data_IF_604014606600
#
_entry.id   IF_604014606600
#
_cell.length_a   1.000
_cell.length_b   1.000
_cell.length_c   1.000
_cell.angle_alpha   90.00
_cell.angle_beta   90.00
_cell.angle_gamma   90.00
#
_symmetry.space_group_name_H-M   'P 1'
#
loop_
_entity.id
_entity.type
_entity.pdbx_description
1 polymer ?
#
# COMPACT_ATOMS: atom_id res chain seq x y z
N UNK A 1 -23.73 38.45 87.06
CA UNK A 1 -23.98 39.41 86.90
C UNK A 1 -23.24 39.53 85.88
N UNK A 2 -24.04 40.06 84.76
CA UNK A 2 -22.76 41.10 83.72
C UNK A 2 -21.85 41.86 84.00
N UNK A 3 -20.60 42.19 83.43
CA UNK A 3 -20.52 42.26 81.75
C UNK A 3 -19.38 43.35 81.41
N UNK A 4 -17.97 42.68 81.24
CA UNK A 4 -16.95 43.30 80.62
C UNK A 4 -16.14 42.57 80.32
N UNK A 5 -15.06 42.90 78.32
CA UNK A 5 -14.68 43.52 78.58
C UNK A 5 -15.23 43.58 76.46
N UNK A 6 -14.31 44.50 76.19
CA UNK A 6 -14.02 44.97 74.46
C UNK A 6 -12.62 44.10 74.42
N UNK A 7 -12.83 43.83 73.09
CA UNK A 7 -11.35 43.59 72.21
C UNK A 7 -11.89 43.66 70.56
N UNK A 8 -10.63 44.14 70.24
CA UNK A 8 -10.90 44.70 68.86
C UNK A 8 -10.30 44.05 67.32
N UNK A 9 -10.84 44.53 66.76
CA UNK A 9 -10.57 43.66 65.08
C UNK A 9 -9.35 42.88 64.92
N UNK A 10 -9.28 41.83 64.07
CA UNK A 10 -8.47 41.93 62.82
C UNK A 10 -8.26 40.71 62.07
N UNK A 11 -9.23 41.06 61.23
CA UNK A 11 -9.48 39.96 59.69
C UNK A 11 -8.68 40.50 58.70
N UNK A 12 -7.70 39.78 58.71
CA UNK A 12 -6.93 39.01 57.59
C UNK A 12 -7.85 38.87 56.38
N UNK A 13 -7.83 39.86 55.19
CA UNK A 13 -8.14 39.66 53.95
C UNK A 13 -7.31 38.63 53.30
N UNK A 14 -6.92 37.56 52.96
CA UNK A 14 -6.29 36.91 52.03
C UNK A 14 -6.43 37.21 50.79
N UNK A 15 -5.61 38.18 50.22
CA UNK A 15 -6.01 38.53 48.93
C UNK A 15 -5.11 37.31 48.15
N UNK A 16 -5.47 36.10 47.47
CA UNK A 16 -5.09 35.16 46.45
C UNK A 16 -5.22 36.04 45.22
N UNK A 17 -3.94 35.94 44.94
CA UNK A 17 -3.69 36.94 44.02
C UNK A 17 -3.61 35.41 42.73
N UNK A 18 -5.01 35.39 41.99
CA UNK A 18 -4.83 33.98 40.86
C UNK A 18 -4.00 34.84 39.76
N UNK A 19 -3.21 34.45 39.36
CA UNK A 19 -1.74 34.70 38.11
C UNK A 19 -3.15 33.88 37.18
N UNK A 20 -4.02 34.42 35.99
CA UNK A 20 -4.10 34.11 35.17
C UNK A 20 -2.94 33.62 34.32
N UNK A 21 -2.96 32.04 34.09
CA UNK A 21 -2.48 31.58 33.36
C UNK A 21 -3.10 31.73 31.65
N UNK A 22 -2.51 32.71 30.90
CA UNK A 22 -2.86 32.83 29.62
C UNK A 22 -2.87 31.48 28.97
N UNK A 23 -3.36 30.47 28.61
CA UNK A 23 -3.88 29.73 27.71
C UNK A 23 -3.99 30.10 26.65
N UNK A 24 -2.45 29.91 25.73
CA UNK A 24 -2.12 30.04 24.38
C UNK A 24 -2.64 28.77 23.69
N UNK A 25 -4.01 28.84 23.95
CA UNK A 25 -4.67 28.08 22.76
C UNK A 25 -3.96 28.11 21.42
N UNK A 26 -2.92 26.96 21.44
CA UNK A 26 -2.57 27.08 19.57
C UNK A 26 -3.82 27.07 18.74
N UNK A 27 -3.16 27.91 17.67
CA UNK A 27 -5.00 28.37 17.12
C UNK A 27 -4.89 27.05 16.48
N UNK A 28 -6.43 26.55 16.51
CA UNK A 28 -7.21 25.85 15.62
C UNK A 28 -6.90 25.94 14.33
N UNK A 29 -6.34 24.91 13.97
CA UNK A 29 -5.44 24.86 12.39
C UNK A 29 -6.89 24.16 11.74
N UNK A 30 -7.41 24.53 10.90
CA UNK A 30 -8.94 23.93 10.77
C UNK A 30 -8.10 23.49 9.53
N UNK A 31 -8.02 22.31 8.89
CA UNK A 31 -7.14 21.20 8.19
C UNK A 31 -8.49 21.56 7.19
N UNK A 32 -8.35 21.60 5.59
CA UNK A 32 -8.63 21.66 4.72
C UNK A 32 -9.38 20.47 4.50
N UNK A 33 -10.25 20.44 3.83
CA UNK A 33 -11.11 19.21 3.33
C UNK A 33 -10.95 18.59 2.15
N UNK A 34 -10.19 17.64 1.76
CA UNK A 34 -9.83 17.67 0.00
C UNK A 34 -10.16 16.33 -0.51
N UNK A 35 -10.32 16.38 -1.46
CA UNK A 35 -11.07 15.26 -2.59
C UNK A 35 -9.66 14.59 -2.85
N UNK A 36 -9.71 13.69 -2.88
CA UNK A 36 -8.54 12.39 -2.92
C UNK A 36 -8.26 12.87 -5.05
N UNK A 37 -9.22 13.07 -5.74
CA UNK A 37 -8.88 13.22 -7.00
C UNK A 37 -8.25 14.38 -7.35
N UNK A 38 -8.00 15.36 -5.86
CA UNK A 38 -7.38 16.65 -6.43
C UNK A 38 -5.77 16.35 -5.52
N UNK A 39 -5.62 15.32 -5.18
CA UNK A 39 -3.99 15.41 -5.05
C UNK A 39 -3.07 15.27 -6.32
N UNK A 40 -2.13 15.62 -6.16
CA UNK A 40 -0.59 15.27 -7.24
C UNK A 40 -0.89 13.20 -7.24
N UNK A 41 -1.34 13.10 -8.17
CA UNK A 41 -1.41 11.74 -8.90
C UNK A 41 -0.58 11.08 -9.77
N UNK A 42 0.27 9.95 -9.64
CA UNK A 42 1.28 9.65 -10.09
C UNK A 42 0.53 7.97 -10.95
N UNK A 43 1.24 7.37 -12.07
CA UNK A 43 0.61 5.85 -12.24
C UNK A 43 1.71 5.32 -12.75
N UNK A 44 2.29 4.20 -11.98
CA UNK A 44 2.91 2.90 -12.57
C UNK A 44 2.18 1.84 -12.83
N UNK A 45 2.83 0.86 -13.61
CA UNK A 45 2.68 -0.57 -13.64
C UNK A 45 2.39 -1.10 -14.87
N UNK A 46 1.87 0.27 -16.03
CA UNK A 46 1.76 0.09 -17.22
C UNK A 46 2.24 -1.60 -17.91
N UNK A 47 1.82 -2.25 -19.05
CA UNK A 47 2.22 -2.70 -19.23
C UNK A 47 3.14 -2.86 -20.15
N UNK A 48 2.68 -1.99 -21.31
CA UNK A 48 3.83 -1.69 -22.65
C UNK A 48 4.94 -1.01 -22.05
N UNK A 49 5.65 -0.61 -20.76
CA UNK A 49 6.35 0.09 -20.39
C UNK A 49 7.50 -1.40 -19.83
N UNK A 50 6.73 -2.30 -19.28
CA UNK A 50 7.50 -3.63 -18.67
C UNK A 50 7.36 -4.77 -19.93
N UNK A 51 7.27 -4.01 -20.73
CA UNK A 51 7.51 -5.23 -22.39
C UNK A 51 9.10 -4.75 -23.26
N UNK A 52 8.91 -3.21 -22.15
CA UNK A 52 10.81 -2.54 -22.86
C UNK A 52 12.26 -3.38 -21.78
N UNK A 53 11.27 -3.85 -20.38
CA UNK A 53 12.41 -3.87 -19.68
C UNK A 53 12.87 -5.22 -19.25
N UNK A 54 13.77 -5.75 -18.94
CA UNK A 54 14.23 -6.80 -18.82
C UNK A 54 13.91 -8.05 -17.85
N UNK A 55 13.29 -8.95 -18.31
CA UNK A 55 12.22 -9.99 -17.65
C UNK A 55 13.03 -10.76 -16.57
N UNK A 56 12.07 -11.61 -15.39
CA UNK A 56 12.73 -12.07 -14.75
C UNK A 56 12.99 -13.49 -14.76
N UNK A 57 14.10 -13.80 -14.60
CA UNK A 57 14.53 -15.27 -15.05
C UNK A 57 14.05 -15.83 -13.64
N UNK A 58 13.06 -17.19 -13.62
CA UNK A 58 13.19 -17.66 -12.37
C UNK A 58 13.58 -19.41 -12.53
N UNK A 59 13.89 -20.19 -11.25
CA UNK A 59 14.75 -21.14 -11.34
C UNK A 59 13.74 -21.54 -10.51
N UNK A 60 13.23 -22.97 -10.69
CA UNK A 60 12.48 -23.93 -9.55
C UNK A 60 13.45 -24.37 -8.55
N UNK A 61 12.60 -24.30 -7.35
CA UNK A 61 13.36 -24.63 -5.70
C UNK A 61 12.16 -24.81 -5.07
N UNK A 62 12.90 -25.59 -3.96
CA UNK A 62 11.99 -26.64 -3.21
C UNK A 62 11.10 -25.80 -2.05
N UNK A 63 10.14 -26.47 -1.88
CA UNK A 63 9.40 -26.27 -0.92
C UNK A 63 10.03 -25.58 0.70
N UNK A 64 11.27 -26.33 1.00
CA UNK A 64 12.09 -26.15 2.44
C UNK A 64 13.23 -24.65 1.59
N UNK A 65 13.76 -24.84 0.59
CA UNK A 65 14.53 -23.14 0.23
C UNK A 65 13.69 -22.27 0.60
N UNK A 66 12.25 -22.19 -0.15
CA UNK A 66 11.51 -21.20 0.00
C UNK A 66 10.98 -20.82 1.21
N UNK A 67 10.62 -21.95 2.29
CA UNK A 67 10.88 -21.22 4.00
C UNK A 67 11.77 -20.83 4.46
N UNK A 68 12.87 -21.50 4.01
CA UNK A 68 14.10 -20.49 4.51
C UNK A 68 14.20 -19.24 3.76
N UNK A 69 13.81 -18.75 2.94
CA UNK A 69 14.05 -17.65 2.14
C UNK A 69 13.23 -16.30 3.11
N UNK A 70 12.07 -16.61 3.34
CA UNK A 70 11.18 -15.87 3.75
C UNK A 70 11.76 -15.03 4.80
N UNK A 71 12.57 -13.88 4.27
CA UNK A 71 12.98 -12.54 5.27
C UNK A 71 11.76 -11.92 5.94
N UNK A 72 11.90 -11.25 6.87
CA UNK A 72 10.87 -10.46 7.36
C UNK A 72 10.75 -9.56 6.42
N UNK A 73 9.83 -9.34 5.53
CA UNK A 73 8.97 -8.32 4.32
C UNK A 73 8.38 -7.41 5.68
N UNK A 74 8.13 -6.28 5.74
CA UNK A 74 7.44 -5.55 6.49
C UNK A 74 6.76 -5.61 5.94
N UNK A 75 5.33 -6.18 6.90
CA UNK A 75 3.99 -6.61 6.23
C UNK A 75 2.79 -5.23 6.36
N UNK A 76 2.23 -5.37 5.41
CA UNK A 76 1.02 -4.33 5.55
C UNK A 76 0.61 -4.73 7.15
N UNK A 77 -0.11 -3.74 7.72
CA UNK A 77 -0.84 -3.67 9.03
C UNK A 77 -2.03 -3.03 8.76
N UNK A 78 -3.52 -3.90 9.37
CA UNK A 78 -3.79 -3.78 9.19
C UNK A 78 -5.00 -2.87 10.02
N UNK A 79 -4.71 -1.86 10.55
CA UNK A 79 -4.99 -1.18 11.68
C UNK A 79 -6.38 -0.16 11.05
N UNK A 80 -7.51 -0.26 11.92
CA UNK A 80 -8.45 0.28 11.39
C UNK A 80 -8.86 1.84 11.27
N UNK A 81 -9.46 2.24 10.03
CA UNK A 81 -8.99 3.97 9.59
C UNK A 81 -10.37 4.03 10.38
N UNK A 82 -9.85 5.35 11.21
CA UNK A 82 -11.58 6.57 11.46
C UNK A 82 -12.82 6.65 9.64
N UNK A 83 -13.71 6.62 10.73
CA UNK A 83 -14.78 6.74 9.58
C UNK A 83 -16.20 7.24 9.73
N UNK A 84 -16.16 8.06 8.65
CA UNK A 84 -17.56 9.05 9.20
C UNK A 84 -18.60 8.97 8.12
N UNK A 85 -19.76 8.92 8.25
CA UNK A 85 -20.65 8.96 6.96
C UNK A 85 -20.51 8.36 5.88
N UNK A 86 -20.23 6.75 6.15
CA UNK A 86 -20.09 6.35 4.68
C UNK A 86 -18.42 6.64 4.25
N UNK A 87 -17.31 7.15 4.46
CA UNK A 87 -15.98 7.45 4.14
C UNK A 87 -14.97 7.31 5.20
N UNK A 88 -14.66 6.67 5.00
CA UNK A 88 -12.64 6.63 5.33
C UNK A 88 -12.08 8.40 5.23
N UNK A 89 -11.70 8.44 6.82
CA UNK A 89 -10.99 9.71 7.29
C UNK A 89 -9.69 9.71 7.25
N UNK A 90 -8.96 10.21 6.61
CA UNK A 90 -7.18 10.50 6.58
C UNK A 90 -6.50 11.51 6.93
N UNK A 91 -5.97 12.08 7.68
CA UNK A 91 -5.41 13.18 8.49
C UNK A 91 -4.22 13.14 7.84
N UNK A 92 -3.66 13.78 7.07
CA UNK A 92 -2.32 14.04 6.47
C UNK A 92 -1.59 15.45 6.02
N UNK A 93 -0.96 15.74 7.55
CA UNK A 93 -0.81 16.98 7.57
C UNK A 93 -2.09 18.28 7.79
N UNK A 94 -2.25 19.10 6.77
CA UNK A 94 -3.63 20.26 6.99
C UNK A 94 -4.64 19.90 6.29
N UNK A 95 -4.46 18.47 5.95
CA UNK A 95 -5.30 18.18 5.18
C UNK A 95 -6.47 16.84 5.79
N UNK A 96 -7.88 16.81 5.55
CA UNK A 96 -8.47 15.96 5.61
C UNK A 96 -9.22 15.26 4.14
N UNK A 97 -8.65 13.94 4.12
CA UNK A 97 -9.32 13.53 2.97
C UNK A 97 -9.93 12.53 3.14
N UNK A 98 -11.17 12.11 2.31
CA UNK A 98 -12.25 11.81 2.49
C UNK A 98 -12.36 10.89 1.57
N UNK A 99 -12.66 9.89 1.94
CA UNK A 99 -12.52 8.33 1.08
C UNK A 99 -14.03 6.72 0.65
N UNK A 100 -14.74 7.76 -0.38
CA UNK A 100 -16.10 6.74 0.20
C UNK A 100 -15.82 5.60 0.17
N UNK A 101 -16.26 5.03 1.35
CA UNK A 101 -16.06 3.28 1.55
C UNK A 101 -16.78 2.30 0.49
N UNK A 102 -16.37 1.47 -0.21
CA UNK A 102 -17.00 0.57 -1.28
C UNK A 102 -18.36 -0.35 -0.41
N UNK A 103 -19.02 -0.02 -1.13
CA UNK A 103 -19.84 -0.43 -0.99
C UNK A 103 -21.51 -1.51 -2.39
N UNK A 104 -22.47 -1.77 -1.66
CA UNK A 104 -22.81 -3.03 -2.98
C UNK A 104 -23.18 -2.16 -4.15
N UNK A 105 -23.25 -0.50 -4.05
CA UNK A 105 -23.83 0.14 -4.89
C UNK A 105 -23.14 0.83 -6.04
N UNK A 106 -22.09 0.80 -6.35
CA UNK A 106 -21.20 1.34 -7.41
C UNK A 106 -21.60 2.17 -8.26
N UNK A 107 -21.79 3.36 -8.15
CA UNK A 107 -22.35 3.99 -9.56
C UNK A 107 -21.07 4.36 -10.50
N UNK A 108 -21.63 4.22 -11.81
CA UNK A 108 -20.08 5.21 -13.28
C UNK A 108 -20.42 6.47 -12.74
N UNK A 109 -19.15 6.24 -13.14
CA UNK A 109 -18.26 8.10 -12.36
C UNK A 109 -17.86 8.22 -11.65
N UNK A 110 -18.16 7.44 -10.67
CA UNK A 110 -17.59 7.65 -9.15
C UNK A 110 -16.88 6.10 -8.60
N UNK A 111 -15.92 6.74 -8.09
CA UNK A 111 -14.74 5.75 -7.17
C UNK A 111 -15.12 6.06 -5.69
N UNK A 112 -15.19 4.03 -5.88
CA UNK A 112 -15.37 4.09 -4.04
C UNK A 112 -14.11 2.96 -3.89
N UNK A 113 -13.92 3.36 -2.52
CA UNK A 113 -12.02 2.16 -1.71
C UNK A 113 -12.68 1.56 -0.53
N UNK A 114 -11.63 0.12 -0.86
CA UNK A 114 -11.54 -0.63 -0.09
C UNK A 114 -10.08 -0.59 0.82
N UNK A 115 -10.31 -0.47 2.16
CA UNK A 115 -9.18 -0.10 2.77
C UNK A 115 -8.33 -1.47 2.73
N UNK A 116 -7.35 -1.48 2.12
CA UNK A 116 -6.37 -2.63 2.50
C UNK A 116 -5.64 -2.70 3.80
N UNK A 117 -4.27 -1.86 4.28
CA UNK A 117 -3.93 -1.26 5.18
C UNK A 117 -2.72 -0.34 4.94
N UNK A 118 -2.35 -0.41 5.65
CA UNK A 118 -0.97 0.32 6.21
C UNK A 118 0.66 -0.06 5.82
N UNK A 119 1.56 0.18 4.81
CA UNK A 119 2.48 0.13 4.25
C UNK A 119 4.01 1.00 5.76
N UNK A 120 4.19 0.34 6.69
CA UNK A 120 4.89 1.14 7.70
C UNK A 120 6.18 1.44 6.86
N UNK A 121 6.57 1.05 6.23
CA UNK A 121 7.95 1.02 5.88
C UNK A 121 8.06 2.17 4.51
N UNK A 122 7.31 2.20 3.36
CA UNK A 122 6.43 2.97 2.75
C UNK A 122 6.04 4.47 3.13
N UNK A 123 5.81 4.39 4.65
CA UNK A 123 4.41 5.23 5.15
C UNK A 123 3.43 5.58 4.37
N UNK A 124 2.65 4.92 3.85
CA UNK A 124 1.62 4.54 2.93
C UNK A 124 0.29 3.91 3.27
N UNK A 125 -1.13 4.50 3.25
CA UNK A 125 -1.96 3.81 3.06
C UNK A 125 -2.46 2.77 1.73
N UNK A 126 -2.73 1.87 1.81
CA UNK A 126 -3.20 1.15 0.25
C UNK A 126 -4.59 1.11 0.71
N UNK A 127 -5.02 1.49 -0.67
CA UNK A 127 -6.90 0.87 -0.85
C UNK A 127 -6.87 0.72 -2.36
N UNK A 128 -7.52 -0.47 -2.58
CA UNK A 128 -8.20 -0.68 -3.59
C UNK A 128 -9.29 0.45 -3.81
N UNK A 129 -8.89 0.96 -4.96
CA UNK A 129 -10.16 2.15 -5.88
C UNK A 129 -10.89 1.62 -6.53
N UNK A 130 -12.04 1.49 -6.40
CA UNK A 130 -13.47 0.66 -7.11
C UNK A 130 -13.97 1.76 -8.16
N UNK A 131 -14.36 1.42 -9.67
CA UNK A 131 -15.24 1.92 -10.61
C UNK A 131 -15.61 1.60 -11.27
N UNK A 132 -16.50 2.29 -11.63
CA UNK A 132 -17.33 1.79 -13.44
C UNK A 132 -17.92 2.76 -14.16
N UNK A 133 -17.13 2.20 -15.73
CA UNK A 133 -17.28 2.49 -16.91
C UNK A 133 -17.58 2.05 -17.71
N UNK A 134 -18.69 2.17 -18.81
CA UNK A 134 -18.92 1.87 -19.81
C UNK A 134 -19.53 -0.27 -19.41
N UNK A 135 -20.10 -0.19 -17.85
CA UNK A 135 -20.90 -0.92 -17.75
C UNK A 135 -19.49 -1.90 -17.09
N UNK A 136 -18.06 -1.80 -17.75
CA UNK A 136 -17.20 -2.59 -16.99
C UNK A 136 -16.64 -2.27 -15.38
N UNK A 137 -16.14 -3.10 -14.73
CA UNK A 137 -15.98 -2.84 -12.98
C UNK A 137 -14.58 -2.77 -13.32
N UNK A 138 -13.87 -1.25 -12.61
CA UNK A 138 -12.47 -1.85 -12.66
C UNK A 138 -11.71 -1.24 -11.21
N UNK A 139 -10.52 -1.98 -11.15
CA UNK A 139 -10.08 -2.10 -9.64
C UNK A 139 -8.63 -2.03 -9.64
N UNK A 140 -7.87 -0.43 -9.35
CA UNK A 140 -6.76 -0.46 -9.21
C UNK A 140 -6.36 -0.19 -7.71
N UNK A 141 -5.05 -0.58 -7.53
CA UNK A 141 -4.54 -0.03 -6.31
C UNK A 141 -3.69 0.91 -5.84
N UNK A 142 -4.10 1.83 -5.12
CA UNK A 142 -4.03 3.06 -4.55
C UNK A 142 -2.90 3.17 -3.41
N UNK A 143 -1.93 3.72 -3.28
CA UNK A 143 -0.92 3.88 -2.53
C UNK A 143 -1.13 5.41 -2.28
N UNK A 144 -1.55 5.93 -0.82
CA UNK A 144 -1.74 7.44 -0.39
C UNK A 144 -0.26 8.06 0.50
N UNK A 145 0.16 8.62 0.41
CA UNK A 145 1.27 8.67 1.64
C UNK A 145 0.97 10.05 2.71
N UNK A 146 1.68 8.91 3.29
CA UNK A 146 0.90 10.13 4.77
C UNK A 146 1.63 11.32 5.57
N UNK A 147 2.21 11.29 4.67
CA UNK A 147 2.84 12.67 4.83
C UNK A 147 3.17 13.75 3.78
N UNK A 148 3.24 13.33 2.53
CA UNK A 148 2.98 14.16 1.46
C UNK A 148 1.77 13.72 0.32
N UNK A 149 0.89 14.67 0.54
CA UNK A 149 -0.82 14.34 0.01
C UNK A 149 -0.56 13.70 -1.28
N UNK A 150 0.27 12.96 -1.30
CA UNK A 150 0.15 12.39 -3.46
C UNK A 150 -0.51 10.66 -3.42
N UNK A 151 -1.47 10.73 -4.54
CA UNK A 151 -1.30 9.25 -4.63
C UNK A 151 -0.50 8.43 -5.73
N UNK A 152 -0.30 6.94 -5.22
CA UNK A 152 0.24 6.35 -6.82
C UNK A 152 -0.92 5.48 -7.02
N UNK A 153 -1.22 5.46 -7.91
CA UNK A 153 -2.06 4.20 -8.48
C UNK A 153 -0.97 3.05 -9.41
N UNK A 154 -1.23 2.20 -8.69
CA UNK A 154 -0.68 0.83 -9.96
C UNK A 154 -1.87 0.32 -10.71
N UNK A 155 -1.42 0.50 -11.85
CA UNK A 155 -2.83 0.09 -12.82
C UNK A 155 -2.27 -1.23 -13.12
N UNK A 156 -3.41 -2.10 -13.20
CA UNK A 156 -3.37 -3.44 -13.53
C UNK A 156 -2.95 -3.86 -14.71
N UNK A 157 -2.76 -4.87 -14.72
CA UNK A 157 -2.11 -5.09 -16.43
C UNK A 157 -3.39 -5.89 -16.63
N UNK A 158 -4.42 -5.78 -16.32
CA UNK A 158 -6.07 -6.63 -17.13
C UNK A 158 -7.01 -5.35 -16.28
N UNK A 159 -7.99 -6.81 -16.63
CA UNK A 159 -9.67 -6.31 -16.18
C UNK A 159 -9.89 -6.72 -14.21
N UNK A 160 -9.05 -6.80 -13.39
CA UNK A 160 -9.24 -7.32 -12.29
C UNK A 160 -7.96 -6.33 -11.09
N UNK A 161 -8.52 -6.37 -9.71
CA UNK A 161 -7.93 -6.10 -9.47
C UNK A 161 -5.92 -6.61 -8.63
N UNK A 162 -5.19 -6.11 -8.82
CA UNK A 162 -4.15 -6.33 -8.40
C UNK A 162 -3.90 -6.76 -6.87
N UNK A 163 -3.22 -8.00 -6.43
CA UNK A 163 -3.09 -8.25 -5.18
C UNK A 163 -2.11 -7.79 -4.57
N UNK A 164 -2.34 -7.95 -3.14
CA UNK A 164 -1.66 -6.78 -2.23
C UNK A 164 -0.11 -6.73 -2.51
N UNK A 165 0.44 -5.80 -2.84
CA UNK A 165 2.09 -6.23 -2.89
C UNK A 165 2.54 -6.17 -2.03
N UNK A 166 4.31 -6.64 -1.93
CA UNK A 166 4.83 -6.89 -0.94
C UNK A 166 6.36 -6.01 -0.75
N UNK A 167 6.51 -5.24 0.04
CA UNK A 167 7.70 -4.06 -0.20
C UNK A 167 8.92 -5.15 0.10
N UNK A 168 10.27 -4.52 -0.14
CA UNK A 168 11.08 -5.54 -0.20
C UNK A 168 12.33 -5.15 1.05
N UNK A 169 12.78 -5.81 2.22
CA UNK A 169 13.11 -5.35 3.37
C UNK A 169 13.67 -4.29 3.62
N UNK A 170 15.23 -3.33 2.54
CA UNK A 170 15.37 -2.31 2.55
C UNK A 170 14.56 -1.36 1.93
N UNK A 171 13.40 -1.87 1.27
CA UNK A 171 12.68 -0.52 0.24
C UNK A 171 13.04 -0.14 -0.37
N UNK A 172 13.93 -1.10 -1.29
CA UNK A 172 14.32 -0.82 -2.41
C UNK A 172 12.72 -1.13 -4.01
N UNK A 173 12.18 -1.90 -3.70
CA UNK A 173 11.38 -2.77 -5.13
C UNK A 173 10.16 -2.78 -4.05
N UNK A 174 9.19 -2.72 -4.59
CA UNK A 174 7.44 -3.36 -4.56
C UNK A 174 7.61 -4.13 -5.53
N UNK A 175 6.99 -5.44 -5.35
CA UNK A 175 6.60 -6.23 -6.17
C UNK A 175 4.89 -7.03 -5.70
N UNK A 176 4.34 -7.20 -6.81
CA UNK A 176 3.23 -6.82 -7.04
C UNK A 176 2.47 -8.23 -8.25
N UNK A 177 1.16 -8.63 -8.04
CA UNK A 177 1.01 -10.13 -8.56
C UNK A 177 -0.49 -9.89 -8.79
N UNK A 178 -0.55 -10.00 -10.71
CA UNK A 178 -1.70 -10.27 -10.93
C UNK A 178 -1.99 -11.33 -11.58
N UNK A 179 -3.32 -12.07 -11.38
CA UNK A 179 -3.95 -13.50 -11.69
C UNK A 179 -5.16 -13.08 -12.43
N UNK A 180 -5.09 -13.29 -14.07
CA UNK A 180 -6.43 -12.84 -14.55
C UNK A 180 -7.25 -13.77 -14.41
N UNK A 181 -8.31 -13.01 -14.24
CA UNK A 181 -9.96 -13.21 -13.70
C UNK A 181 -10.46 -14.52 -15.06
N UNK A 182 -10.16 -13.93 -15.88
CA UNK A 182 -11.04 -15.44 -17.34
C UNK A 182 -9.55 -16.69 -17.80
N UNK A 183 -8.08 -16.34 -17.68
CA UNK A 183 -7.70 -17.50 -17.84
C UNK A 183 -6.60 -18.19 -16.68
N UNK A 184 -7.15 -18.33 -15.45
CA UNK A 184 -6.94 -19.27 -14.68
C UNK A 184 -5.34 -19.49 -14.41
N UNK A 185 -4.99 -20.27 -15.97
CA UNK A 185 -3.29 -20.11 -15.48
C UNK A 185 -2.74 -18.99 -16.25
N UNK A 186 -3.26 -17.85 -16.19
CA UNK A 186 -2.32 -16.59 -16.23
C UNK A 186 -2.00 -15.97 -15.35
N UNK A 187 -0.89 -15.19 -15.23
CA UNK A 187 -0.35 -14.34 -14.18
C UNK A 187 0.82 -14.05 -14.37
N UNK A 188 0.77 -12.19 -13.84
CA UNK A 188 1.81 -11.60 -13.96
C UNK A 188 2.31 -11.17 -12.82
N UNK A 189 3.75 -10.77 -12.71
CA UNK A 189 4.55 -10.50 -11.31
C UNK A 189 5.35 -9.02 -12.12
N UNK A 190 4.72 -7.88 -11.59
CA UNK A 190 5.53 -6.75 -11.75
C UNK A 190 6.65 -6.56 -10.67
N UNK A 191 7.80 -5.98 -10.63
CA UNK A 191 8.35 -5.03 -9.88
C UNK A 191 8.55 -3.83 -9.93
N UNK A 192 8.26 -2.95 -9.38
CA UNK A 192 8.80 -1.56 -9.30
C UNK A 192 9.71 -1.08 -8.47
N UNK A 193 10.30 -0.37 -9.00
CA UNK A 193 11.83 0.40 -7.78
C UNK A 193 10.93 1.47 -7.59
N UNK A 194 11.32 1.67 -6.03
CA UNK A 194 11.02 2.48 -4.85
C UNK A 194 12.37 3.95 -5.18
N UNK A 195 12.00 4.73 -5.93
CA UNK A 195 12.87 5.88 -5.51
C UNK A 195 13.14 6.53 -4.48
N UNK A 196 14.30 7.19 -4.27
CA UNK A 196 14.52 8.40 -3.15
C UNK A 196 13.48 9.30 -2.67
N UNK A 197 12.87 9.58 -3.63
CA UNK A 197 11.61 10.48 -2.93
C UNK A 197 10.08 9.70 -2.97
N UNK A 198 10.30 9.01 -2.92
CA UNK A 198 9.12 7.70 -2.52
C UNK A 198 7.88 7.60 -3.82
N UNK A 199 8.71 7.88 -5.02
CA UNK A 199 7.97 7.60 -6.09
C UNK A 199 8.58 5.92 -6.35
N UNK A 200 7.49 5.54 -7.41
CA UNK A 200 8.36 4.04 -8.20
C UNK A 200 7.99 4.42 -9.45
N UNK A 201 9.16 3.38 -10.31
CA UNK A 201 9.31 3.30 -11.52
C UNK A 201 9.27 1.80 -12.27
N UNK A 202 8.86 1.19 -12.91
CA UNK A 202 8.57 0.02 -13.95
C UNK A 202 10.02 0.11 -13.36
N UNK A 203 10.68 -1.68 -13.26
CA UNK A 203 11.83 -2.16 -13.29
C UNK A 203 11.59 -3.52 -14.06
N UNK A 204 11.15 -4.43 -13.48
CA UNK A 204 11.56 -5.86 -13.70
C UNK A 204 10.12 -6.86 -14.27
N UNK A 205 9.82 -7.71 -14.97
CA UNK A 205 8.28 -8.19 -15.05
C UNK A 205 8.25 -9.88 -15.23
N UNK A 206 7.49 -10.34 -14.69
CA UNK A 206 7.30 -12.04 -15.40
C UNK A 206 5.78 -12.20 -15.84
N UNK A 207 5.83 -12.88 -17.05
CA UNK A 207 4.02 -13.02 -17.50
C UNK A 207 4.60 -15.03 -17.51
N UNK A 208 3.22 -15.46 -17.10
CA UNK A 208 3.55 -17.38 -16.96
C UNK A 208 1.72 -17.11 -17.69
N UNK A 209 1.68 -17.78 -18.57
CA UNK A 209 0.35 -18.41 -19.43
C UNK A 209 -0.10 -19.63 -18.29
N UNK A 210 0.78 -20.39 -17.71
CA UNK A 210 1.24 -21.91 -16.94
C UNK A 210 0.17 -21.75 -15.47
N UNK A 211 0.46 -20.97 -15.17
CA UNK A 211 0.00 -20.99 -13.26
C UNK A 211 -0.21 -19.90 -12.79
N UNK A 212 -1.24 -19.61 -11.77
CA UNK A 212 -1.32 -18.78 -10.38
C UNK A 212 -0.39 -18.71 -9.81
N UNK A 213 -0.28 -16.99 -9.40
CA UNK A 213 0.76 -16.78 -7.74
C UNK A 213 0.21 -16.70 -6.70
N UNK A 214 0.24 -17.09 -5.92
CA UNK A 214 -0.37 -17.30 -4.79
C UNK A 214 0.16 -17.09 -3.45
N UNK A 215 1.78 -16.98 -3.53
CA UNK A 215 2.39 -15.92 -2.80
C UNK A 215 3.75 -15.20 -3.18
N UNK A 216 4.15 -14.61 -2.56
CA UNK A 216 5.49 -13.57 -3.13
C UNK A 216 5.86 -13.37 -1.72
N UNK A 217 7.57 -13.46 -2.11
CA UNK A 217 8.38 -13.50 -0.81
C UNK A 217 9.88 -12.71 -1.24
N UNK A 218 10.16 -12.21 -0.45
CA UNK A 218 11.42 -11.00 -0.74
C UNK A 218 12.58 -12.20 -0.06
N UNK A 219 13.86 -11.92 -0.67
CA UNK A 219 15.06 -12.40 0.02
C UNK A 219 16.03 -11.46 0.15
N UNK A 220 16.18 -10.83 0.73
CA UNK A 220 16.74 -9.36 0.81
C UNK A 220 16.47 -8.98 -0.48
N UNK A 221 16.94 -7.62 -0.69
CA UNK A 221 16.12 -6.91 -1.89
C UNK A 221 16.72 -7.38 -3.46
N UNK A 222 17.45 -8.80 -3.31
CA UNK A 222 18.47 -9.37 -4.54
C UNK A 222 17.54 -9.99 -4.93
N UNK A 223 16.67 -10.97 -4.01
CA UNK A 223 15.92 -12.14 -4.80
C UNK A 223 14.42 -11.78 -4.21
N UNK A 224 13.68 -12.72 -5.61
CA UNK A 224 11.94 -12.87 -4.96
C UNK A 224 12.09 -14.06 -5.24
N UNK A 225 10.88 -14.52 -4.29
CA UNK A 225 10.34 -15.81 -4.04
C UNK A 225 8.71 -15.82 -4.49
N UNK A 226 8.80 -16.95 -5.37
CA UNK A 226 6.91 -16.86 -5.96
C UNK A 226 6.36 -18.67 -5.37
N UNK A 227 4.86 -18.62 -4.82
CA UNK A 227 4.89 -20.16 -4.60
C UNK A 227 3.25 -19.89 -5.62
N UNK A 228 3.03 -21.03 -6.02
CA UNK A 228 2.51 -20.90 -7.30
C UNK A 228 1.78 -22.23 -7.76
N UNK A 229 0.51 -22.24 -7.98
CA UNK A 229 -0.20 -23.47 -8.59
C UNK A 229 -0.66 -23.32 -9.88
N UNK A 230 -0.69 -24.61 -10.91
CA UNK A 230 -1.11 -24.68 -11.87
C UNK A 230 -2.64 -25.17 -12.24
N UNK A 231 -3.19 -25.79 -11.28
CA UNK A 231 -4.48 -26.44 -10.91
C UNK A 231 -5.34 -25.67 -9.50
N UNK A 232 -6.59 -26.06 -9.79
CA UNK A 232 -7.31 -25.59 -8.27
C UNK A 232 -6.97 -26.32 -7.53
N UNK A 233 -6.09 -27.44 -7.48
CA UNK A 233 -5.09 -28.25 -6.57
C UNK A 233 -4.44 -27.47 -5.51
N UNK A 234 -4.29 -28.20 -4.32
CA UNK A 234 -3.48 -28.08 -3.05
C UNK A 234 -1.64 -28.01 -3.62
N UNK A 235 -1.64 -28.31 -4.86
CA UNK A 235 -0.29 -28.77 -4.75
C UNK A 235 0.92 -27.40 -5.79
N UNK A 236 1.70 -27.29 -5.03
CA UNK A 236 2.11 -25.88 -5.33
C UNK A 236 3.89 -26.52 -5.45
N UNK A 237 4.22 -24.86 -6.32
CA UNK A 237 5.47 -25.45 -7.18
C UNK A 237 6.32 -23.69 -6.41
N UNK A 238 7.54 -24.11 -6.73
CA UNK A 238 8.22 -23.05 -5.60
C UNK A 238 9.27 -22.15 -6.64
N UNK A 239 9.59 -20.87 -6.48
CA UNK A 239 10.38 -19.88 -7.72
C UNK A 239 11.39 -19.50 -6.92
N UNK A 240 12.83 -19.22 -7.64
CA UNK A 240 13.36 -18.19 -7.31
C UNK A 240 14.24 -17.47 -8.51
N UNK A 241 13.74 -16.08 -8.48
CA UNK A 241 14.33 -14.82 -9.28
C UNK A 241 15.68 -13.81 -8.68
N UNK A 242 16.70 -13.76 -9.29
CA UNK A 242 17.44 -12.48 -9.40
C UNK A 242 16.91 -10.98 -9.89
N UNK A 243 16.83 -10.25 -8.53
CA UNK A 243 15.95 -9.02 -9.19
C UNK A 243 17.03 -8.09 -9.45
N UNK A 244 18.40 -8.34 -9.03
CA UNK A 244 19.49 -7.12 -9.61
C UNK A 244 20.03 -7.28 -11.11
N UNK A 245 19.29 -6.18 -12.05
CA UNK A 245 20.47 -6.37 -12.77
C UNK A 245 22.15 -6.18 -12.77
N UNK A 246 22.71 -7.57 -12.79
CA UNK A 246 23.92 -7.93 -13.14
C UNK A 246 24.79 -7.47 -14.67
N UNK A 247 25.52 -6.61 -14.95
CA UNK A 247 25.89 -5.78 -16.07
C UNK A 247 26.70 -7.23 -16.81
N UNK A 248 25.41 -8.46 -16.97
CA UNK A 248 26.08 -9.57 -17.68
C UNK A 248 25.50 -9.64 -19.27
N UNK A 249 25.94 -9.23 -19.96
CA UNK A 249 25.29 -9.34 -21.56
C UNK A 249 25.49 -10.98 -21.69
N UNK A 250 24.37 -11.84 -22.36
CA UNK A 250 24.16 -13.24 -22.37
C UNK A 250 23.66 -13.52 -20.97
N UNK A 251 22.61 -14.55 -21.58
CA UNK A 251 22.15 -15.36 -22.68
C UNK A 251 21.15 -15.71 -22.76
N UNK A 252 20.46 -15.59 -24.52
CA UNK A 252 19.10 -16.18 -24.51
C UNK A 252 19.04 -17.46 -24.20
N UNK A 253 17.60 -18.24 -22.89
CA UNK A 253 17.53 -19.48 -23.36
C UNK A 253 16.10 -19.34 -24.12
N UNK A 254 15.70 -19.21 -25.27
CA UNK A 254 14.33 -20.06 -25.64
C UNK A 254 14.54 -21.55 -25.29
N UNK A 255 13.55 -21.83 -24.08
CA UNK A 255 13.94 -23.04 -23.87
C UNK A 255 12.71 -23.57 -22.97
N UNK A 256 11.54 -23.13 -22.99
CA UNK A 256 10.15 -23.48 -22.55
C UNK A 256 9.44 -23.84 -23.83
N UNK A 257 9.25 -24.09 -24.75
CA UNK A 257 8.83 -24.73 -25.76
C UNK A 257 9.49 -26.30 -25.94
N UNK A 258 8.60 -27.38 -25.50
CA UNK A 258 9.08 -28.65 -25.39
C UNK A 258 7.64 -29.56 -25.32
N UNK A 259 7.34 -30.04 -26.55
CA UNK A 259 6.90 -31.09 -26.86
C UNK A 259 6.45 -32.29 -25.82
N UNK A 260 5.57 -32.48 -25.63
CA UNK A 260 4.66 -33.51 -25.42
C UNK A 260 3.02 -33.53 -24.95
#
# INVERSE_FOLDING_TARGET
MRNIAQILMASTILVCCTKEQKVISEPIVQKEIVDVKKLKHFEVGFEEKFETLPLLDFTEITKNEYDNLKSIAHPITSLPLPSRNGNYILEINDKILQLKKLSNTLKEGETQYDYLGFYPSLHMYAFSANSIADYLGFSELNLINATNPSVCSIVSPGDNKVENPVVSPNTKYLAYCYNDMYDKNKSFLGILKINSDKTFTEYRSFSSDNFNTKDVVWFGDNYIGIKVTYDDSKTFKYYKANVSLSNNKSSNLSGIDGNL
#
